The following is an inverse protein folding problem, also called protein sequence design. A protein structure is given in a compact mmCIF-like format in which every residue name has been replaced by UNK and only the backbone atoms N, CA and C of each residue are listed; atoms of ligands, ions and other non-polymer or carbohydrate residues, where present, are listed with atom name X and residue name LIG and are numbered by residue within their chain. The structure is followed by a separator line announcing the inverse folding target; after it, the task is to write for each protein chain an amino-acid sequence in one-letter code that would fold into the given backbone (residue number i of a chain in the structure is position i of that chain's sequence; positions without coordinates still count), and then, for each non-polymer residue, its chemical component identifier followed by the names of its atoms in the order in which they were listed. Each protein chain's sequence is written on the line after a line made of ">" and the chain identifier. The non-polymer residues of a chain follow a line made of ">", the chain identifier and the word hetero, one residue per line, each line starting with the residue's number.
data_IF_331964164389
#
_entry.id   IF_331964164389
#
_cell.length_a   1.000
_cell.length_b   1.000
_cell.length_c   1.000
_cell.angle_alpha   90.00
_cell.angle_beta   90.00
_cell.angle_gamma   90.00
#
_symmetry.space_group_name_H-M   'P 1'
#
loop_
_entity.id
_entity.type
_entity.pdbx_description
1 polymer ?
#
# COMPACT_ATOMS: atom_id res chain seq x y z
N UNK A 1 -22.77 -35.99 -23.44
CA UNK A 1 -22.74 -34.31 -23.61
C UNK A 1 -23.70 -33.38 -22.21
N UNK A 2 -22.86 -32.97 -21.92
CA UNK A 2 -23.50 -31.73 -20.72
C UNK A 2 -23.97 -30.80 -20.96
N UNK A 3 -24.57 -30.03 -20.15
CA UNK A 3 -25.23 -28.87 -20.53
C UNK A 3 -25.50 -28.13 -19.49
N UNK A 4 -25.25 -27.41 -18.46
CA UNK A 4 -25.61 -26.97 -16.90
C UNK A 4 -26.24 -25.92 -17.35
N UNK A 5 -27.31 -25.66 -16.34
CA UNK A 5 -28.09 -24.22 -16.88
C UNK A 5 -27.16 -23.15 -16.33
N UNK A 6 -27.87 -21.67 -17.17
CA UNK A 6 -27.47 -20.62 -16.55
C UNK A 6 -26.91 -20.38 -15.90
N UNK A 7 -25.89 -19.33 -15.29
CA UNK A 7 -26.11 -18.36 -14.36
C UNK A 7 -25.67 -17.01 -15.05
N UNK A 8 -26.74 -15.89 -15.36
CA UNK A 8 -26.30 -14.83 -15.25
C UNK A 8 -26.32 -14.08 -14.22
N UNK A 9 -25.02 -13.50 -13.82
CA UNK A 9 -25.02 -12.59 -12.87
C UNK A 9 -24.29 -11.43 -13.02
N UNK A 10 -24.81 -10.62 -12.94
CA UNK A 10 -24.96 -9.39 -13.53
C UNK A 10 -23.49 -8.48 -12.82
N UNK A 11 -22.65 -8.13 -14.38
CA UNK A 11 -21.82 -6.58 -13.74
C UNK A 11 -22.51 -5.40 -13.30
N UNK A 12 -22.72 -5.51 -12.25
CA UNK A 12 -22.89 -3.78 -11.71
C UNK A 12 -21.64 -2.92 -11.66
N UNK A 13 -21.74 -2.24 -12.57
CA UNK A 13 -20.98 -1.11 -13.33
C UNK A 13 -20.84 -0.16 -12.27
N UNK A 14 -19.77 0.08 -11.31
CA UNK A 14 -19.70 1.00 -10.58
C UNK A 14 -19.28 2.66 -11.12
N UNK A 15 -20.31 3.20 -11.05
CA UNK A 15 -20.87 4.32 -11.13
C UNK A 15 -19.11 5.54 -10.35
N UNK A 16 -18.37 5.98 -10.96
CA UNK A 16 -17.42 7.18 -10.64
C UNK A 16 -18.56 8.43 -10.65
N UNK A 17 -18.93 8.70 -9.91
CA UNK A 17 -19.59 9.99 -9.34
C UNK A 17 -18.41 11.04 -9.42
N UNK A 18 -18.16 12.00 -10.22
CA UNK A 18 -17.75 13.15 -10.20
C UNK A 18 -17.99 14.21 -10.12
N UNK A 19 -17.86 15.35 -8.84
CA UNK A 19 -18.66 16.54 -8.91
C UNK A 19 -17.30 17.59 -9.70
N UNK A 20 -18.30 18.31 -10.21
CA UNK A 20 -17.64 19.07 -11.54
C UNK A 20 -17.33 20.68 -10.98
N UNK A 21 -16.40 20.85 -11.21
CA UNK A 21 -15.98 22.28 -11.51
C UNK A 21 -16.48 23.68 -9.79
N UNK A 22 -15.35 23.77 -9.21
CA UNK A 22 -15.72 25.27 -9.01
C UNK A 22 -14.61 25.76 -9.47
N UNK A 23 -15.07 27.38 -9.91
CA UNK A 23 -14.00 28.11 -10.96
C UNK A 23 -13.44 29.16 -10.23
N UNK A 24 -11.84 29.72 -11.28
CA UNK A 24 -11.05 30.67 -10.97
C UNK A 24 -10.99 31.11 -10.25
N UNK A 25 -9.71 31.53 -9.73
CA UNK A 25 -8.45 32.91 -9.80
C UNK A 25 -6.88 31.93 -9.71
N UNK A 26 -6.40 33.02 -10.84
CA UNK A 26 -5.02 32.64 -11.12
C UNK A 26 -3.30 32.47 -10.33
N UNK A 27 -3.00 31.37 -10.95
CA UNK A 27 -1.36 31.71 -10.75
C UNK A 27 -0.64 31.01 -9.19
N UNK A 28 -1.36 29.90 -8.85
CA UNK A 28 -0.35 29.15 -8.27
C UNK A 28 -0.50 27.77 -9.06
N UNK A 29 0.63 27.64 -10.17
CA UNK A 29 1.41 26.64 -10.91
C UNK A 29 1.19 25.48 -9.39
N UNK A 30 -0.06 24.67 -8.90
CA UNK A 30 -0.01 23.45 -8.66
C UNK A 30 1.61 22.79 -9.08
N UNK A 31 2.58 23.24 -8.06
CA UNK A 31 3.28 22.17 -8.52
C UNK A 31 2.80 20.65 -8.27
N UNK A 32 2.29 20.08 -9.17
CA UNK A 32 2.61 18.28 -8.98
C UNK A 32 3.65 18.23 -8.42
N UNK A 33 4.17 18.46 -6.87
CA UNK A 33 4.78 17.74 -6.25
C UNK A 33 3.97 16.44 -6.62
N UNK A 34 4.10 15.57 -7.44
CA UNK A 34 4.73 14.46 -7.86
C UNK A 34 6.16 14.69 -7.34
N UNK A 35 6.57 14.15 -5.68
CA UNK A 35 7.62 14.71 -5.10
C UNK A 35 7.76 12.84 -5.26
N UNK A 36 8.75 12.76 -5.86
CA UNK A 36 9.47 11.10 -5.90
C UNK A 36 9.39 11.14 -5.05
N UNK A 37 8.33 10.19 -4.24
CA UNK A 37 8.58 9.71 -2.90
C UNK A 37 9.58 8.06 -2.81
N UNK A 38 10.14 8.32 -2.50
CA UNK A 38 11.23 7.33 -2.31
C UNK A 38 10.74 6.34 -1.99
N UNK A 39 10.75 5.10 -3.24
CA UNK A 39 9.87 3.72 -3.18
C UNK A 39 10.13 2.93 -1.09
N UNK A 40 10.95 3.75 -0.82
CA UNK A 40 11.24 3.21 0.39
C UNK A 40 10.32 3.98 2.11
N UNK A 41 10.05 5.12 1.12
CA UNK A 41 8.56 6.08 2.12
C UNK A 41 7.67 5.33 1.84
N UNK A 42 7.26 5.44 0.76
CA UNK A 42 5.79 4.66 0.07
C UNK A 42 5.91 2.73 0.71
N UNK A 43 7.10 2.16 0.78
CA UNK A 43 6.87 0.93 1.89
C UNK A 43 6.90 1.10 2.58
N UNK A 44 7.73 2.02 3.78
CA UNK A 44 7.15 2.68 4.94
C UNK A 44 5.63 3.05 5.35
N UNK A 45 4.88 3.83 4.36
CA UNK A 45 4.21 4.04 4.40
C UNK A 45 2.66 2.72 4.62
N UNK A 46 3.02 1.65 3.28
CA UNK A 46 2.25 0.52 3.25
C UNK A 46 2.22 -0.10 4.39
N UNK A 47 3.71 -0.65 5.06
CA UNK A 47 4.11 -1.05 5.90
C UNK A 47 3.20 -0.87 7.34
N UNK A 48 2.99 0.67 7.34
CA UNK A 48 2.69 1.49 8.89
C UNK A 48 1.15 0.82 8.32
N UNK A 49 0.25 1.47 7.27
CA UNK A 49 -1.08 1.23 6.87
C UNK A 49 -1.30 -0.31 7.55
N UNK A 50 -1.02 -1.37 6.55
CA UNK A 50 -1.42 -2.24 6.59
C UNK A 50 -0.83 -2.79 8.37
N UNK A 51 -0.33 -2.81 8.85
CA UNK A 51 -0.35 -3.11 10.67
C UNK A 51 -1.30 -2.23 11.45
N UNK A 52 -1.36 -0.97 11.09
CA UNK A 52 -2.61 -0.55 11.56
C UNK A 52 -4.28 -1.12 11.31
N UNK A 53 -4.15 -1.72 9.96
CA UNK A 53 -5.31 -1.91 9.78
C UNK A 53 -5.99 -3.99 10.58
N UNK A 54 -4.73 -4.32 11.35
CA UNK A 54 -4.75 -5.51 11.22
C UNK A 54 -4.18 -6.56 10.22
N UNK A 55 -3.67 -5.95 9.07
CA UNK A 55 -3.64 -6.81 7.74
C UNK A 55 -2.17 -6.99 7.48
N UNK A 56 -2.40 -8.20 8.35
CA UNK A 56 -0.70 -9.19 8.73
C UNK A 56 0.02 -9.69 7.11
N UNK A 57 -0.75 -9.61 6.22
CA UNK A 57 -0.53 -10.40 5.01
C UNK A 57 0.13 -9.19 3.78
N UNK A 58 -0.60 -8.36 3.93
CA UNK A 58 -0.04 -6.91 3.40
C UNK A 58 0.94 -6.49 3.92
N UNK A 59 0.80 -6.29 5.12
CA UNK A 59 2.26 -5.99 5.80
C UNK A 59 3.52 -6.57 5.23
N UNK A 60 3.46 -8.15 5.40
CA UNK A 60 4.62 -8.63 4.92
C UNK A 60 5.02 -8.70 3.43
N UNK A 61 4.05 -8.97 2.51
CA UNK A 61 4.10 -8.27 1.69
C UNK A 61 4.99 -6.84 1.11
N UNK A 62 4.37 -6.03 1.89
CA UNK A 62 5.00 -4.28 1.82
C UNK A 62 6.07 -4.35 1.86
N UNK A 63 6.59 -5.25 3.68
CA UNK A 63 8.33 -5.08 4.30
C UNK A 63 9.11 -5.85 3.03
N UNK A 64 8.79 -7.17 2.63
CA UNK A 64 9.36 -8.02 2.15
C UNK A 64 9.80 -7.11 0.46
N UNK A 65 9.10 -6.56 -0.02
CA UNK A 65 9.24 -5.03 -0.96
C UNK A 65 10.25 -4.11 -0.62
N UNK A 66 10.40 -3.75 0.31
CA UNK A 66 11.12 -2.79 1.03
C UNK A 66 12.29 -3.39 0.75
N UNK A 67 12.61 -4.57 1.47
CA UNK A 67 14.01 -5.28 1.90
C UNK A 67 14.41 -5.71 0.12
N UNK A 68 14.14 -5.85 -0.70
CA UNK A 68 14.84 -6.15 -1.73
C UNK A 68 14.78 -4.74 -2.64
N UNK A 69 14.77 -3.88 -2.31
CA UNK A 69 14.94 -2.07 -2.91
C UNK A 69 16.06 -1.58 -2.54
N UNK A 70 16.67 -1.62 -1.62
CA UNK A 70 18.41 -1.63 -1.96
C UNK A 70 18.58 -2.58 -0.46
N UNK A 71 20.11 -3.12 -0.34
CA UNK A 71 20.06 -3.69 0.84
C UNK A 71 21.33 -3.26 1.86
N UNK A 72 21.75 -1.88 1.22
CA UNK A 72 22.86 -0.80 2.37
C UNK A 72 21.61 -0.13 2.69
N UNK A 73 20.52 -0.36 2.61
CA UNK A 73 19.46 0.75 3.05
C UNK A 73 19.34 0.42 5.06
N UNK A 74 19.29 0.91 5.85
CA UNK A 74 18.86 0.88 6.97
C UNK A 74 17.60 0.57 7.13
N UNK A 75 16.54 0.67 6.55
CA UNK A 75 15.42 0.33 6.41
C UNK A 75 15.23 -1.13 6.23
N UNK A 76 15.75 -1.64 5.38
CA UNK A 76 16.08 -3.09 4.82
C UNK A 76 16.18 -4.01 5.76
N UNK A 77 16.85 -4.17 6.56
CA UNK A 77 17.05 -5.14 8.22
C UNK A 77 16.01 -5.77 8.39
N UNK A 78 15.20 -4.43 9.15
CA UNK A 78 13.83 -4.25 10.21
C UNK A 78 12.82 -4.77 8.82
N UNK A 79 12.64 -4.30 7.59
CA UNK A 79 11.72 -4.43 6.83
C UNK A 79 11.65 -6.00 6.26
N UNK A 80 13.22 -6.76 6.44
CA UNK A 80 13.36 -8.29 6.43
C UNK A 80 12.48 -9.10 7.94
N UNK A 81 12.88 -8.35 8.73
CA UNK A 81 12.41 -8.57 9.80
C UNK A 81 10.76 -9.11 10.10
N UNK A 82 10.03 -7.97 9.90
CA UNK A 82 8.69 -7.39 9.31
C UNK A 82 8.08 -8.52 8.68
N UNK A 83 8.82 -8.85 7.76
CA UNK A 83 8.64 -10.16 6.63
C UNK A 83 8.76 -11.74 6.93
N UNK A 84 9.83 -11.38 7.64
CA UNK A 84 9.86 -12.68 8.48
C UNK A 84 9.22 -13.29 9.73
N UNK A 85 8.47 -11.68 10.61
CA UNK A 85 7.53 -12.12 11.12
C UNK A 85 6.57 -13.25 11.16
N UNK A 86 6.17 -13.74 12.65
CA UNK A 86 5.41 -14.75 12.91
C UNK A 86 3.66 -15.08 12.66
N UNK A 87 3.66 -13.45 13.50
CA UNK A 87 2.48 -12.69 13.76
C UNK A 87 2.48 -11.00 13.31
N UNK A 88 1.24 -10.95 13.56
CA UNK A 88 1.40 -9.20 13.56
C UNK A 88 1.35 -8.70 14.55
N UNK A 89 1.86 -8.89 15.75
CA UNK A 89 2.66 -8.14 16.94
C UNK A 89 3.78 -8.27 16.77
N UNK A 90 4.23 -9.35 16.08
CA UNK A 90 6.12 -9.29 16.23
C UNK A 90 6.29 -8.57 15.17
N UNK A 91 5.22 -8.29 13.98
CA UNK A 91 5.29 -7.39 13.18
C UNK A 91 5.21 -5.71 13.44
N UNK A 92 4.67 -5.57 14.50
CA UNK A 92 5.12 -4.34 15.19
C UNK A 92 5.82 -3.77 16.04
N UNK A 93 6.28 -4.85 16.73
CA UNK A 93 7.42 -4.80 17.46
C UNK A 93 8.50 -4.17 16.69
N UNK A 94 9.27 -5.19 15.64
CA UNK A 94 9.92 -4.71 14.35
C UNK A 94 9.43 -3.38 13.79
N UNK A 95 8.35 -3.13 13.62
CA UNK A 95 8.19 -1.68 13.05
C UNK A 95 8.32 -0.49 13.90
N UNK A 96 7.82 -0.89 15.25
CA UNK A 96 8.67 0.35 16.28
C UNK A 96 10.23 0.41 16.29
N UNK A 97 10.97 -0.79 15.56
CA UNK A 97 12.39 -0.65 15.35
C UNK A 97 13.20 0.28 14.54
N UNK A 98 11.81 0.75 13.87
CA UNK A 98 12.01 1.79 12.47
C UNK A 98 11.82 3.41 12.99
N UNK A 99 11.28 3.33 13.85
CA UNK A 99 11.01 4.78 14.66
C UNK A 99 11.65 5.37 15.60
#
# INVERSE_FOLDING_TARGET
>A
MKIHPALALGLIGFAFSTPVALAETPDVKAASEKTLADPMLEGYAAVSTALYKDDFAAAKKAAAGMAQTDKENALAKPAQAIADSKDIEEARVHFKELS
#
